data_IF_149115697017
#
_entry.id   IF_149115697017
#
_cell.length_a   1.000
_cell.length_b   1.000
_cell.length_c   1.000
_cell.angle_alpha   90.00
_cell.angle_beta   90.00
_cell.angle_gamma   90.00
#
_symmetry.space_group_name_H-M   'P 1'
#
loop_
_entity.id
_entity.type
_entity.pdbx_description
1 polymer ?
#
# COMPACT_ATOMS: atom_id res chain seq x y z
N UNK A 1 -21.42 48.55 -17.64
CA UNK A 1 -21.45 48.03 -16.44
C UNK A 1 -21.24 46.10 -16.67
N UNK A 2 -21.92 46.19 -17.59
CA UNK A 2 -22.20 44.91 -18.03
C UNK A 2 -20.39 43.85 -18.69
N UNK A 3 -20.06 44.75 -19.20
CA UNK A 3 -18.59 43.64 -19.93
C UNK A 3 -17.47 43.35 -18.44
N UNK A 4 -17.80 43.97 -17.53
CA UNK A 4 -16.64 43.87 -16.18
C UNK A 4 -16.79 42.72 -15.42
N UNK A 5 -17.96 42.28 -15.22
CA UNK A 5 -18.76 40.89 -15.06
C UNK A 5 -18.12 40.10 -15.48
N UNK A 6 -18.59 40.13 -17.20
CA UNK A 6 -18.08 38.88 -17.83
C UNK A 6 -16.67 38.71 -17.90
N UNK A 7 -15.36 39.61 -17.36
CA UNK A 7 -14.17 39.60 -17.44
C UNK A 7 -13.61 38.68 -15.52
N UNK A 8 -14.64 38.69 -15.31
CA UNK A 8 -13.85 38.24 -13.67
C UNK A 8 -14.26 36.84 -13.33
N UNK A 9 -15.31 36.41 -14.46
CA UNK A 9 -15.54 34.87 -14.52
C UNK A 9 -14.66 34.12 -14.98
N UNK A 10 -13.61 34.31 -15.54
CA UNK A 10 -12.84 33.88 -16.31
C UNK A 10 -10.87 34.32 -15.89
N UNK A 11 -10.66 34.46 -14.96
CA UNK A 11 -9.45 35.49 -14.32
C UNK A 11 -9.17 33.84 -13.69
N UNK A 12 -9.44 32.85 -13.60
CA UNK A 12 -9.32 31.52 -12.43
C UNK A 12 -8.19 30.64 -13.38
N UNK A 13 -7.21 29.92 -12.95
CA UNK A 13 -6.54 29.46 -13.48
C UNK A 13 -7.28 28.03 -14.47
N UNK A 14 -8.33 27.98 -14.48
CA UNK A 14 -8.88 27.07 -15.42
C UNK A 14 -9.82 27.72 -16.52
N UNK A 15 -9.48 26.93 -17.96
CA UNK A 15 -9.88 26.90 -19.31
C UNK A 15 -11.24 27.17 -19.17
N UNK A 16 -12.17 27.82 -20.25
CA UNK A 16 -13.42 27.76 -20.34
C UNK A 16 -13.87 26.68 -20.12
N UNK A 17 -13.59 25.98 -21.32
CA UNK A 17 -13.84 24.42 -21.70
C UNK A 17 -13.91 23.53 -20.01
N UNK A 18 -13.23 23.47 -19.49
CA UNK A 18 -12.82 22.79 -17.77
C UNK A 18 -13.46 23.59 -17.53
N UNK A 19 -14.30 24.84 -16.91
CA UNK A 19 -14.99 25.36 -16.01
C UNK A 19 -16.70 24.58 -16.30
N UNK A 20 -16.92 24.47 -18.29
CA UNK A 20 -17.90 24.33 -18.36
C UNK A 20 -18.18 22.60 -18.38
N UNK A 21 -16.95 21.94 -18.23
CA UNK A 21 -17.09 20.63 -17.80
C UNK A 21 -17.59 20.14 -16.62
N UNK A 22 -17.00 20.89 -16.05
CA UNK A 22 -16.97 20.94 -13.99
C UNK A 22 -18.43 21.36 -13.81
N UNK A 23 -19.13 22.34 -14.73
CA UNK A 23 -20.42 22.74 -13.85
C UNK A 23 -21.51 21.43 -14.61
N UNK A 24 -21.20 21.10 -15.48
CA UNK A 24 -21.93 19.98 -16.13
C UNK A 24 -21.77 18.43 -15.66
N UNK A 25 -21.39 18.29 -15.08
CA UNK A 25 -20.14 16.75 -14.36
C UNK A 25 -21.25 16.87 -13.31
N UNK A 26 -22.36 15.63 -13.57
CA UNK A 26 -22.75 15.09 -12.75
C UNK A 26 -22.10 13.89 -11.51
N UNK A 27 -21.52 14.60 -10.05
CA UNK A 27 -21.23 13.33 -9.06
C UNK A 27 -22.14 12.34 -8.42
N UNK A 28 -21.99 10.81 -8.29
CA UNK A 28 -21.78 10.03 -8.09
C UNK A 28 -22.32 9.93 -6.80
N UNK A 29 -22.66 9.98 -5.85
CA UNK A 29 -23.25 9.98 -4.13
C UNK A 29 -22.62 9.47 -3.77
N UNK A 30 -22.36 7.64 -4.37
CA UNK A 30 -22.02 6.30 -3.74
C UNK A 30 -20.44 6.86 -4.17
N UNK A 31 -19.37 7.81 -4.84
CA UNK A 31 -18.24 7.81 -4.66
C UNK A 31 -17.68 8.32 -3.11
N UNK A 32 -16.27 8.19 -3.36
CA UNK A 32 -15.58 8.93 -1.92
C UNK A 32 -15.63 10.72 -2.63
N UNK A 33 -15.77 11.21 -3.35
CA UNK A 33 -16.01 12.37 -3.53
C UNK A 33 -17.64 12.87 -2.90
N UNK A 34 -18.44 12.23 -3.46
CA UNK A 34 -19.73 12.51 -3.16
C UNK A 34 -20.19 12.37 -1.77
N UNK A 35 -19.38 11.72 -1.05
CA UNK A 35 -19.65 11.52 0.15
C UNK A 35 -18.82 12.81 0.99
N UNK A 36 -17.57 13.02 0.16
CA UNK A 36 -17.27 14.28 1.12
C UNK A 36 -17.61 15.63 0.65
N UNK A 37 -17.94 15.76 -0.73
CA UNK A 37 -18.63 17.23 -1.08
C UNK A 37 -19.56 17.80 -0.03
N UNK A 38 -20.30 17.30 1.03
CA UNK A 38 -21.08 17.98 2.04
C UNK A 38 -20.44 17.99 2.95
N UNK A 39 -19.33 17.83 3.39
CA UNK A 39 -18.57 18.12 4.02
C UNK A 39 -17.35 19.64 3.77
N UNK A 40 -17.65 20.08 2.88
CA UNK A 40 -16.71 21.19 2.10
C UNK A 40 -17.61 22.06 2.33
N UNK A 41 -17.80 22.57 3.67
CA UNK A 41 -18.81 23.84 3.79
C UNK A 41 -17.72 24.96 4.24
N UNK A 42 -18.79 26.21 4.10
CA UNK A 42 -17.48 27.18 4.82
C UNK A 42 -16.16 27.34 4.30
N UNK A 43 -15.17 27.98 5.08
CA UNK A 43 -13.81 28.14 5.14
C UNK A 43 -12.87 27.32 5.11
N UNK A 44 -12.46 26.89 3.76
CA UNK A 44 -11.65 25.79 3.43
C UNK A 44 -10.03 25.83 3.02
N UNK A 45 -9.31 24.98 3.76
CA UNK A 45 -8.06 25.21 3.30
C UNK A 45 -7.12 23.99 2.47
N UNK A 46 -6.56 24.56 1.22
CA UNK A 46 -5.88 23.35 0.87
C UNK A 46 -4.49 23.03 1.18
N UNK A 47 -3.94 21.79 1.32
CA UNK A 47 -2.73 21.77 1.40
C UNK A 47 -2.19 20.88 -0.44
N UNK A 48 -0.94 21.26 -0.84
CA UNK A 48 -0.76 20.58 -2.05
C UNK A 48 0.61 20.53 -1.76
N UNK A 49 1.19 19.12 -2.20
CA UNK A 49 2.52 18.27 -2.09
C UNK A 49 2.55 18.40 -3.85
N UNK A 50 4.28 19.00 -4.50
CA UNK A 50 4.57 18.80 -5.46
C UNK A 50 5.09 17.00 -5.85
N UNK A 51 5.14 16.48 -4.65
CA UNK A 51 5.12 14.64 -5.16
C UNK A 51 4.59 13.59 -4.02
N UNK A 52 4.13 12.70 -4.42
CA UNK A 52 3.37 11.98 -3.30
C UNK A 52 4.64 11.32 -2.29
N UNK A 53 4.46 12.42 -0.82
CA UNK A 53 5.93 11.40 -0.16
C UNK A 53 4.81 11.28 1.45
N UNK A 54 4.02 10.30 1.95
CA UNK A 54 3.98 9.93 2.87
C UNK A 54 4.26 10.67 3.95
N UNK A 55 6.15 10.32 3.88
CA UNK A 55 6.55 11.10 5.10
C UNK A 55 6.39 12.68 5.19
N UNK A 56 6.10 13.82 4.82
CA UNK A 56 5.30 14.68 4.27
C UNK A 56 4.29 14.86 4.72
N UNK A 57 3.39 14.09 4.40
CA UNK A 57 2.16 13.50 4.72
C UNK A 57 1.82 13.48 6.21
N UNK A 58 2.91 12.29 6.93
CA UNK A 58 2.85 12.36 8.43
C UNK A 58 2.92 13.22 9.24
N UNK A 59 3.86 14.08 9.00
CA UNK A 59 4.62 15.79 9.71
C UNK A 59 3.23 16.13 9.95
N UNK A 60 2.75 16.57 8.44
CA UNK A 60 1.32 17.88 8.72
C UNK A 60 0.63 16.86 9.27
N UNK A 61 0.00 15.44 9.05
CA UNK A 61 -0.98 14.93 10.20
C UNK A 61 -0.78 15.37 11.47
N UNK A 62 0.55 15.35 11.88
CA UNK A 62 0.97 15.44 13.11
C UNK A 62 0.51 17.02 14.45
N UNK A 63 0.71 17.88 12.70
CA UNK A 63 1.02 18.92 13.25
C UNK A 63 -0.83 19.67 13.40
N UNK A 64 -1.79 19.31 12.16
CA UNK A 64 -2.82 19.94 12.02
C UNK A 64 -4.12 18.74 12.40
N UNK A 65 -3.78 17.63 12.25
CA UNK A 65 -4.58 16.71 13.03
C UNK A 65 -3.86 15.06 13.72
N UNK A 66 -3.84 15.68 14.98
CA UNK A 66 -3.52 15.04 15.93
C UNK A 66 -3.98 13.79 16.38
N UNK A 67 -3.89 12.90 16.14
CA UNK A 67 -4.54 11.39 16.70
C UNK A 67 -3.85 10.13 17.14
N UNK A 68 -3.93 9.04 17.94
CA UNK A 68 -3.11 8.47 18.35
C UNK A 68 -2.50 7.13 17.74
N UNK A 69 -2.51 7.88 16.23
CA UNK A 69 -1.32 7.02 15.30
C UNK A 69 -0.20 8.17 14.89
N UNK A 70 -1.04 9.82 14.93
CA UNK A 70 0.25 10.77 14.71
C UNK A 70 0.10 11.29 15.97
N UNK A 71 0.86 10.98 17.21
CA UNK A 71 0.97 12.34 18.15
C UNK A 71 1.72 13.85 18.10
N UNK A 72 1.22 14.51 18.39
CA UNK A 72 1.35 15.78 18.22
C UNK A 72 2.86 15.68 18.59
N UNK A 73 3.42 16.56 18.16
CA UNK A 73 5.17 17.18 18.03
C UNK A 73 5.30 17.38 19.65
N UNK A 74 5.82 16.77 20.63
CA UNK A 74 6.25 17.37 21.49
C UNK A 74 7.33 18.13 21.99
N UNK A 75 7.87 18.56 21.45
CA UNK A 75 9.34 19.55 20.95
C UNK A 75 8.92 20.88 20.84
N UNK A 76 8.95 22.24 20.81
CA UNK A 76 9.34 22.87 20.79
C UNK A 76 9.80 23.77 19.89
N UNK A 77 9.79 23.70 18.58
CA UNK A 77 10.87 24.14 17.40
C UNK A 77 10.20 25.26 16.97
N UNK A 78 9.07 25.63 17.02
CA UNK A 78 8.31 26.99 16.39
C UNK A 78 7.69 27.39 17.66
N UNK A 79 8.07 28.71 18.38
CA UNK A 79 7.55 29.51 19.05
C UNK A 79 5.34 29.47 19.10
N UNK A 80 5.57 30.18 18.05
CA UNK A 80 4.16 30.36 17.71
C UNK A 80 2.80 29.47 17.19
N UNK A 81 3.76 28.15 17.32
CA UNK A 81 2.98 27.29 16.81
C UNK A 81 2.58 27.08 18.50
N UNK A 82 2.66 27.16 19.88
CA UNK A 82 2.50 27.03 21.18
C UNK A 82 1.58 28.76 21.70
N UNK A 83 0.97 29.22 20.66
CA UNK A 83 0.50 30.38 20.76
C UNK A 83 -1.16 29.77 21.10
N UNK A 84 -1.87 30.51 22.37
CA UNK A 84 -3.14 29.36 22.60
C UNK A 84 -4.09 29.65 21.45
N UNK A 85 -4.10 31.27 20.85
CA UNK A 85 -4.85 31.63 19.73
C UNK A 85 -4.58 30.35 18.68
N UNK A 86 -3.02 30.78 18.46
CA UNK A 86 -3.31 28.94 17.23
C UNK A 86 -3.22 27.36 17.24
N UNK A 87 -2.89 26.99 18.84
CA UNK A 87 -3.96 25.73 19.42
C UNK A 87 -5.34 25.77 19.46
N UNK A 88 -5.84 26.88 20.09
CA UNK A 88 -7.41 27.19 19.44
C UNK A 88 -8.14 26.92 18.15
N UNK A 89 -6.96 27.38 17.63
CA UNK A 89 -7.33 27.46 15.68
C UNK A 89 -7.31 25.99 14.80
N UNK A 90 -6.26 25.45 15.71
CA UNK A 90 -5.13 24.19 14.96
C UNK A 90 -7.15 23.17 15.76
N UNK A 91 -7.47 23.21 16.97
CA UNK A 91 -8.55 22.16 17.64
C UNK A 91 -9.47 22.69 16.32
N UNK A 92 -9.63 24.04 15.78
CA UNK A 92 -11.33 23.74 15.40
C UNK A 92 -11.28 23.17 13.50
N UNK A 93 -9.94 22.57 13.31
CA UNK A 93 -9.83 22.24 12.14
C UNK A 93 -10.09 20.42 12.14
N UNK A 94 -11.15 20.29 11.12
CA UNK A 94 -11.35 18.89 10.28
C UNK A 94 -10.57 18.37 9.49
N UNK A 95 -10.13 17.43 9.30
CA UNK A 95 -9.41 16.91 8.26
C UNK A 95 -10.53 15.95 6.92
N UNK A 96 -11.12 16.82 6.17
CA UNK A 96 -12.09 16.48 5.31
C UNK A 96 -11.28 14.79 4.34
N UNK A 97 -10.41 15.23 3.94
CA UNK A 97 -10.37 14.01 2.72
C UNK A 97 -8.80 14.73 1.89
N UNK A 98 -8.67 13.96 0.74
CA UNK A 98 -7.46 14.65 0.04
C UNK A 98 -7.37 13.83 -1.29
N UNK A 99 -6.72 14.31 -2.32
CA UNK A 99 -6.28 13.46 -3.35
C UNK A 99 -4.79 13.67 -3.88
N UNK A 100 -4.90 12.07 -3.96
CA UNK A 100 -3.72 11.55 -4.37
C UNK A 100 -3.93 10.36 -5.61
N UNK A 101 -2.61 11.41 -6.43
CA UNK A 101 -2.81 10.07 -8.05
C UNK A 101 -3.96 10.11 -8.61
N UNK A 102 -5.22 11.21 -8.34
CA UNK A 102 -6.26 11.62 -8.94
C UNK A 102 -7.18 10.51 -8.36
N UNK A 103 -6.88 9.99 -7.44
CA UNK A 103 -7.94 9.43 -6.61
C UNK A 103 -8.32 10.05 -4.96
N UNK A 104 -9.92 9.71 -4.84
CA UNK A 104 -10.00 10.75 -3.40
C UNK A 104 -10.44 9.70 -2.21
N UNK A 105 -9.55 10.29 -1.44
CA UNK A 105 -9.51 9.65 -0.44
C UNK A 105 -9.94 10.35 1.26
N UNK A 106 -11.05 9.48 1.61
CA UNK A 106 -11.34 9.78 2.83
C UNK A 106 -10.67 9.91 3.86
N UNK A 107 -11.09 11.26 5.12
CA UNK A 107 -10.18 11.35 5.85
C UNK A 107 -9.26 9.79 6.58
N UNK A 108 -10.40 8.50 6.71
CA UNK A 108 -9.38 7.60 7.01
C UNK A 108 -7.89 7.24 6.32
N UNK A 109 -8.50 7.15 4.58
CA UNK A 109 -7.66 6.84 3.61
C UNK A 109 -6.44 7.55 3.75
N UNK A 110 -6.75 9.16 3.91
CA UNK A 110 -5.39 9.93 4.22
C UNK A 110 -4.18 9.48 5.36
N UNK A 111 -5.19 9.13 6.26
CA UNK A 111 -4.36 8.44 7.87
C UNK A 111 -3.70 7.49 7.46
N UNK A 112 -4.45 6.47 6.88
CA UNK A 112 -3.65 5.25 6.25
C UNK A 112 -2.45 5.37 5.40
N UNK A 113 -2.15 6.67 4.64
CA UNK A 113 -1.09 6.80 3.47
C UNK A 113 -0.25 7.52 4.10
N UNK A 114 -0.32 8.47 5.28
CA UNK A 114 0.53 8.93 5.97
C UNK A 114 0.79 7.96 6.72
N UNK A 115 0.58 7.01 7.45
CA UNK A 115 0.94 5.67 8.00
C UNK A 115 2.00 4.77 7.16
N UNK A 116 2.24 4.66 6.15
CA UNK A 116 2.98 4.26 5.66
C UNK A 116 4.27 4.42 5.72
N UNK A 117 4.52 2.90 6.49
CA UNK A 117 6.13 3.02 7.43
C UNK A 117 7.22 2.88 5.79
N UNK A 118 8.27 3.55 6.31
CA UNK A 118 9.32 3.56 4.94
C UNK A 118 8.82 4.50 3.54
N UNK A 119 7.49 5.03 3.79
CA UNK A 119 7.37 5.73 2.72
C UNK A 119 7.07 5.12 1.47
N UNK A 120 7.66 5.59 0.24
CA UNK A 120 7.36 5.26 -1.30
C UNK A 120 8.53 4.17 -1.45
N UNK A 121 9.83 4.20 -0.59
CA UNK A 121 10.81 3.00 -0.69
C UNK A 121 10.71 1.92 0.45
N UNK A 122 10.01 2.11 1.13
CA UNK A 122 9.11 0.90 1.95
C UNK A 122 8.36 0.19 1.29
N UNK A 123 7.24 0.45 0.81
CA UNK A 123 6.38 0.18 -0.33
C UNK A 123 6.95 -0.87 -1.64
N UNK A 124 8.36 0.14 -2.22
CA UNK A 124 9.13 -0.50 -3.63
C UNK A 124 9.83 -1.80 -2.43
N UNK A 125 10.37 -1.20 -1.39
CA UNK A 125 11.38 -2.76 -0.73
C UNK A 125 10.09 -4.05 -0.66
N UNK A 126 8.67 -3.94 -0.03
CA UNK A 126 7.73 -5.09 0.22
C UNK A 126 7.48 -5.51 -1.31
N UNK A 127 7.26 -4.48 -2.32
CA UNK A 127 6.90 -5.07 -3.37
C UNK A 127 7.86 -6.00 -4.35
N UNK A 128 9.47 -5.71 -3.79
CA UNK A 128 10.60 -6.65 -4.21
C UNK A 128 10.72 -7.92 -3.26
N UNK A 129 10.65 -7.57 -2.07
CA UNK A 129 10.21 -8.53 -1.46
C UNK A 129 9.11 -10.25 -1.52
N UNK A 130 7.43 -9.07 -2.13
CA UNK A 130 6.53 -10.08 -2.39
C UNK A 130 7.16 -11.12 -3.87
N UNK A 131 7.46 -9.96 -4.97
CA UNK A 131 7.89 -10.80 -5.78
C UNK A 131 9.11 -12.15 -6.09
N UNK A 132 10.28 -11.49 -5.12
CA UNK A 132 11.24 -12.72 -4.39
C UNK A 132 10.42 -13.96 -4.12
N UNK A 133 9.52 -13.59 -3.54
CA UNK A 133 9.16 -14.72 -2.30
C UNK A 133 8.20 -15.62 -3.35
N UNK A 134 7.24 -15.04 -4.35
CA UNK A 134 6.72 -15.48 -5.43
C UNK A 134 7.98 -16.76 -6.22
N UNK A 135 9.04 -15.62 -7.13
CA UNK A 135 9.93 -16.58 -7.60
C UNK A 135 10.45 -17.97 -6.49
N UNK A 136 10.65 -17.68 -5.39
CA UNK A 136 11.50 -18.79 -4.48
C UNK A 136 10.18 -19.68 -4.42
N UNK A 137 8.73 -19.45 -3.98
CA UNK A 137 7.70 -20.47 -4.16
C UNK A 137 7.48 -20.91 -5.03
N UNK A 138 7.77 -20.53 -6.59
CA UNK A 138 7.90 -21.28 -8.09
C UNK A 138 9.03 -22.26 -7.95
N UNK A 139 10.26 -21.96 -7.80
CA UNK A 139 11.41 -22.77 -8.02
C UNK A 139 11.43 -23.89 -6.82
N UNK A 140 10.87 -23.55 -5.61
CA UNK A 140 10.36 -24.55 -4.48
C UNK A 140 9.81 -25.53 -5.14
N UNK A 141 8.76 -24.96 -5.46
CA UNK A 141 7.69 -26.34 -6.24
C UNK A 141 8.11 -27.27 -7.16
N UNK A 142 9.35 -26.22 -8.19
CA UNK A 142 9.89 -27.34 -9.02
C UNK A 142 10.89 -28.06 -8.45
N UNK A 143 11.79 -28.11 -7.88
CA UNK A 143 12.90 -28.53 -6.81
C UNK A 143 11.91 -29.93 -6.22
N UNK A 144 10.82 -29.54 -5.24
CA UNK A 144 9.90 -30.69 -4.83
C UNK A 144 9.62 -31.72 -5.53
N UNK A 145 8.94 -31.27 -6.97
CA UNK A 145 8.46 -32.38 -7.95
C UNK A 145 9.87 -32.92 -8.20
N UNK A 146 11.40 -32.62 -8.78
CA UNK A 146 12.45 -33.20 -8.99
C UNK A 146 12.96 -34.22 -7.72
N UNK A 147 12.93 -33.67 -6.57
CA UNK A 147 13.59 -34.51 -5.81
C UNK A 147 12.28 -35.30 -4.92
N UNK A 148 11.08 -35.27 -5.17
CA UNK A 148 10.20 -36.41 -5.05
C UNK A 148 10.40 -37.57 -6.10
N UNK A 149 10.69 -37.36 -7.23
CA UNK A 149 10.60 -38.16 -8.40
C UNK A 149 11.94 -39.13 -8.32
N UNK A 150 13.04 -38.71 -7.74
CA UNK A 150 14.43 -38.62 -8.04
C UNK A 150 14.07 -39.70 -6.22
N UNK A 151 13.78 -39.11 -5.14
CA UNK A 151 13.63 -40.09 -3.99
C UNK A 151 12.67 -41.50 -4.43
N UNK A 152 11.87 -41.62 -4.89
CA UNK A 152 10.75 -42.57 -5.31
C UNK A 152 11.57 -43.73 -6.20
N UNK A 153 12.45 -42.66 -7.43
CA UNK A 153 13.31 -44.09 -8.30
C UNK A 153 14.32 -44.64 -7.16
N UNK A 154 15.22 -43.90 -6.47
CA UNK A 154 16.40 -44.61 -5.45
C UNK A 154 15.36 -45.75 -4.72
N UNK A 155 14.13 -45.09 -4.09
CA UNK A 155 13.56 -46.18 -2.85
C UNK A 155 13.16 -47.50 -3.92
N UNK A 156 13.30 -47.00 -5.00
CA UNK A 156 13.13 -48.26 -6.10
C UNK A 156 13.79 -49.66 -6.16
N UNK A 157 15.37 -48.21 -6.31
CA UNK A 157 16.21 -49.06 -7.06
C UNK A 157 16.72 -49.59 -5.62
N UNK A 158 16.81 -49.41 -4.21
CA UNK A 158 17.48 -49.95 -3.32
C UNK A 158 16.54 -51.28 -3.23
N UNK A 159 15.53 -51.35 -3.16
CA UNK A 159 14.52 -52.37 -3.18
C UNK A 159 14.93 -53.40 -4.03
N UNK A 160 15.42 -53.15 -5.67
CA UNK A 160 15.78 -53.97 -6.85
C UNK A 160 16.67 -54.69 -5.77
N UNK A 161 17.75 -53.94 -5.17
CA UNK A 161 19.15 -54.62 -5.24
C UNK A 161 18.72 -55.02 -3.97
N UNK A 162 17.98 -55.09 -2.89
CA UNK A 162 17.37 -56.04 -1.91
C UNK A 162 17.18 -57.52 -2.43
N UNK A 163 16.47 -57.35 -3.28
CA UNK A 163 15.38 -58.39 -3.38
C UNK A 163 16.83 -59.25 -4.30
N UNK A 164 17.67 -58.76 -5.31
CA UNK A 164 18.53 -59.47 -5.85
C UNK A 164 19.81 -60.12 -5.16
N UNK A 165 20.07 -59.31 -3.72
CA UNK A 165 21.12 -60.00 -3.04
C UNK A 165 20.48 -60.58 -2.16
N UNK A 166 18.66 -60.50 -1.40
CA UNK A 166 18.18 -61.73 -1.20
C UNK A 166 18.01 -63.03 -1.59
N UNK A 167 17.73 -63.24 -3.01
CA UNK A 167 17.72 -64.09 -3.99
C UNK A 167 19.36 -64.81 -3.96
N UNK A 168 20.23 -64.27 -4.03
CA UNK A 168 21.55 -65.03 -4.04
C UNK A 168 21.61 -65.43 -3.08
N UNK A 169 22.09 -65.31 -1.53
CA UNK A 169 21.64 -65.79 -0.27
C UNK A 169 21.20 -66.95 -0.15
N UNK A 170 19.29 -67.29 -0.50
CA UNK A 170 18.47 -68.01 -0.64
C UNK A 170 19.25 -69.44 -1.44
N UNK A 171 20.13 -68.89 -2.76
CA UNK A 171 20.62 -69.84 -3.58
C UNK A 171 22.15 -70.70 -3.46
N UNK A 172 22.60 -70.13 -2.08
CA UNK A 172 23.89 -70.62 -1.31
C UNK A 172 23.34 -71.16 -0.32
N UNK A 173 22.36 -70.95 0.45
CA UNK A 173 21.96 -72.00 1.26
C UNK A 173 21.41 -73.45 0.89
N UNK A 174 20.83 -73.36 -0.43
CA UNK A 174 20.51 -74.84 -0.52
C UNK A 174 21.59 -75.63 -1.15
N UNK A 175 22.79 -74.88 -1.46
CA UNK A 175 23.71 -76.20 -2.20
C UNK A 175 24.78 -76.60 -1.19
N UNK A 176 24.87 -76.18 0.13
CA UNK A 176 26.13 -76.37 1.13
C UNK A 176 25.03 -77.77 1.80
N UNK A 177 24.12 -78.71 1.21
CA UNK A 177 23.72 -79.48 2.33
C UNK A 177 23.48 -81.24 1.53
N UNK A 178 24.24 -81.06 0.57
CA UNK A 178 24.91 -82.55 0.00
C UNK A 178 25.95 -82.68 -0.69
N UNK A 179 26.68 -83.31 0.61
CA UNK A 179 27.56 -84.20 0.72
C UNK A 179 27.53 -85.02 2.08
#
# INVERSE_FOLDING_TARGET
>A
MMEAEKSNTYTHDLSKTAYESIKEATVDESSTYGQINPLITGPVAALTFPSVSPAHLAVVLKVLSPSPAFPAPTRKKNPGYYDPAAQSGIHKLLLVGGRIEGKAFDHEGVKWVGGIEGGLDGLRAQLVSLLQHAGLGLTTALEGHGKGLWLALEGRRTQLEEESNGGKKEGEAENGSSV
#
